data_IF_530061519124
#
_entry.id   IF_530061519124
#
_cell.length_a   1.000
_cell.length_b   1.000
_cell.length_c   1.000
_cell.angle_alpha   90.00
_cell.angle_beta   90.00
_cell.angle_gamma   90.00
#
_symmetry.space_group_name_H-M   'P 1'
#
loop_
_entity.id
_entity.type
_entity.pdbx_description
1 polymer ?
#
# COMPACT_ATOMS: atom_id res chain seq x y z
N UNK A 1 0.48 6.60 -2.33
CA UNK A 1 -0.60 6.61 -3.64
C UNK A 1 -1.57 6.29 -3.58
N UNK A 2 -1.90 4.95 -3.71
CA UNK A 2 -3.40 4.61 -3.98
C UNK A 2 -4.35 4.74 -3.04
N UNK A 3 -4.05 5.21 -1.82
CA UNK A 3 -4.78 5.23 -0.69
C UNK A 3 -5.33 6.89 -1.16
N UNK A 4 -4.40 7.96 -1.61
CA UNK A 4 -4.07 9.24 -1.92
C UNK A 4 -5.24 9.91 -3.39
N UNK A 5 -5.32 8.23 -4.37
CA UNK A 5 -5.92 8.15 -5.14
C UNK A 5 -7.46 7.85 -4.92
N UNK A 6 -7.76 6.98 -4.24
CA UNK A 6 -8.55 6.26 -3.33
C UNK A 6 -9.35 8.08 -2.91
N UNK A 7 -8.60 8.77 -1.82
CA UNK A 7 -9.40 10.00 -1.71
C UNK A 7 -9.53 10.96 -2.00
N UNK A 8 -9.40 11.54 -3.57
CA UNK A 8 -9.21 11.93 -4.45
C UNK A 8 -10.69 11.87 -5.00
N UNK A 9 -10.49 10.50 -5.51
CA UNK A 9 -11.69 10.55 -6.21
C UNK A 9 -13.10 10.41 -5.28
N UNK A 10 -13.03 10.03 -4.01
CA UNK A 10 -14.17 10.75 -3.15
C UNK A 10 -14.46 12.43 -3.19
N UNK A 11 -13.34 12.75 -3.15
CA UNK A 11 -13.44 14.15 -3.10
C UNK A 11 -14.17 14.82 -4.24
N UNK A 12 -13.33 14.25 -5.41
CA UNK A 12 -14.46 14.25 -7.32
C UNK A 12 -15.66 13.87 -6.97
N UNK A 13 -15.94 12.88 -6.58
CA UNK A 13 -17.20 11.53 -6.66
C UNK A 13 -17.08 11.41 -7.85
N UNK A 14 -16.22 10.42 -8.17
CA UNK A 14 -15.63 9.83 -9.00
C UNK A 14 -15.29 8.20 -8.65
N UNK A 15 -14.82 7.44 -9.26
CA UNK A 15 -14.11 6.01 -9.26
C UNK A 15 -12.60 5.85 -9.22
N UNK A 16 -12.03 5.34 -8.26
CA UNK A 16 -10.39 4.93 -8.59
C UNK A 16 -10.65 4.33 -10.12
N UNK A 17 -9.24 5.05 -10.67
CA UNK A 17 -8.63 4.33 -12.25
C UNK A 17 -7.61 3.45 -11.70
N UNK A 18 -6.24 3.49 -12.51
CA UNK A 18 -4.81 2.93 -12.42
C UNK A 18 -4.38 3.99 -11.39
N UNK A 19 -3.20 3.36 -10.81
CA UNK A 19 -1.95 4.01 -10.08
C UNK A 19 -0.95 3.72 -11.17
N UNK A 20 -0.06 4.61 -11.24
CA UNK A 20 0.79 4.44 -12.67
C UNK A 20 2.40 5.28 -12.07
N UNK A 21 2.97 4.71 -11.74
CA UNK A 21 4.30 5.38 -11.39
C UNK A 21 5.61 4.92 -12.43
N UNK A 22 6.45 5.96 -12.44
CA UNK A 22 7.76 6.09 -13.07
C UNK A 22 8.56 6.20 -12.05
N UNK A 23 9.59 4.90 -12.05
CA UNK A 23 10.99 4.95 -10.44
C UNK A 23 11.77 5.11 -11.46
N UNK A 24 12.94 6.33 -11.27
CA UNK A 24 13.88 6.76 -11.94
C UNK A 24 15.39 5.68 -11.93
N UNK A 25 15.51 6.11 -10.44
CA UNK A 25 16.74 5.09 -9.76
C UNK A 25 16.28 4.29 -8.98
N UNK A 26 16.48 3.16 -9.08
CA UNK A 26 15.63 2.07 -8.40
C UNK A 26 16.85 1.13 -8.25
N UNK A 27 17.11 0.97 -6.97
CA UNK A 27 17.98 0.29 -6.25
C UNK A 27 17.42 -1.08 -5.09
N UNK A 28 18.95 -1.50 -4.76
CA UNK A 28 18.23 -2.75 -3.14
C UNK A 28 19.34 -1.89 -2.83
N UNK A 29 19.83 -1.83 -1.32
CA UNK A 29 20.67 -1.65 -0.51
C UNK A 29 20.92 -3.14 0.10
N UNK A 30 22.69 -3.01 0.03
CA UNK A 30 23.18 -4.10 0.30
C UNK A 30 22.82 -5.67 1.28
N UNK A 31 22.89 -4.83 3.08
CA UNK A 31 21.79 -5.10 3.80
C UNK A 31 20.34 -6.08 3.63
N UNK A 32 19.68 -5.67 2.72
CA UNK A 32 18.41 -5.97 2.21
C UNK A 32 18.31 -7.14 1.41
N UNK A 33 19.58 -7.50 0.94
CA UNK A 33 19.65 -8.56 -0.37
C UNK A 33 19.11 -10.12 0.11
N UNK A 34 19.41 -10.76 1.11
CA UNK A 34 18.67 -11.63 1.97
C UNK A 34 17.34 -11.64 2.38
N UNK A 35 16.71 -10.51 3.06
CA UNK A 35 15.55 -10.37 3.16
C UNK A 35 14.31 -10.23 1.63
N UNK A 36 15.29 -9.55 0.84
CA UNK A 36 14.65 -9.63 -0.71
C UNK A 36 14.87 -11.08 -1.47
N UNK A 37 15.55 -11.44 -1.09
CA UNK A 37 15.42 -13.36 -1.41
C UNK A 37 14.28 -13.99 -0.42
N UNK A 38 13.93 -13.70 0.83
CA UNK A 38 13.58 -14.43 1.31
C UNK A 38 12.02 -14.13 0.58
N UNK A 39 11.68 -12.85 0.49
CA UNK A 39 10.55 -12.34 0.07
C UNK A 39 10.34 -12.76 -1.51
N UNK A 40 11.18 -13.23 -2.28
CA UNK A 40 10.91 -13.82 -3.64
C UNK A 40 10.42 -15.11 -3.38
N UNK A 41 10.89 -15.70 -2.63
CA UNK A 41 10.04 -17.49 -2.18
C UNK A 41 8.59 -17.28 -1.89
N UNK A 42 7.84 -16.39 -1.07
CA UNK A 42 6.85 -15.75 -0.65
C UNK A 42 5.73 -16.70 -2.45
N UNK A 43 4.60 -16.86 -2.14
CA UNK A 43 3.62 -17.05 -3.00
C UNK A 43 2.93 -15.60 -3.30
N UNK A 44 2.78 -14.62 -3.95
CA UNK A 44 1.86 -13.96 -4.01
C UNK A 44 0.36 -14.03 -4.06
N UNK A 45 0.10 -15.22 -4.68
CA UNK A 45 -1.63 -15.25 -4.91
C UNK A 45 -2.10 -16.18 -2.97
N UNK A 46 -1.20 -16.39 -2.19
CA UNK A 46 -1.72 -17.39 -0.92
C UNK A 46 -2.95 -16.75 -0.38
N UNK A 47 -2.81 -15.13 -0.51
CA UNK A 47 -4.12 -14.44 0.11
C UNK A 47 -4.61 -13.61 -0.80
N UNK A 48 -6.17 -13.52 -0.54
CA UNK A 48 -6.63 -12.59 -1.10
C UNK A 48 -6.94 -11.16 -1.33
N UNK A 49 -6.91 -10.44 -2.06
CA UNK A 49 -6.61 -9.00 -2.10
C UNK A 49 -7.46 -8.03 -0.41
N UNK A 50 -7.15 -7.32 -0.14
CA UNK A 50 -7.67 -6.80 0.70
C UNK A 50 -8.48 -5.75 0.30
N UNK A 51 -9.76 -5.39 0.94
CA UNK A 51 -10.22 -4.10 0.70
C UNK A 51 -10.06 -2.66 1.15
N UNK A 52 -10.40 -2.02 0.73
CA UNK A 52 -10.21 -0.29 1.59
C UNK A 52 -11.48 0.09 1.19
N UNK A 53 -12.30 0.35 2.43
CA UNK A 53 -13.47 1.10 2.69
C UNK A 53 -12.96 2.68 3.39
N UNK A 54 -13.40 3.72 2.72
CA UNK A 54 -13.45 4.83 3.84
C UNK A 54 -15.03 5.49 3.55
N UNK A 55 -15.37 5.47 4.92
CA UNK A 55 -16.79 6.45 5.67
C UNK A 55 -16.39 7.08 6.35
N UNK A 56 -17.68 8.03 5.98
CA UNK A 56 -18.07 9.31 6.78
C UNK A 56 -17.06 10.29 5.98
N UNK A 57 -16.91 10.38 4.87
CA UNK A 57 -15.92 11.06 3.96
C UNK A 57 -17.04 12.05 4.08
N UNK A 58 -15.95 13.38 4.20
CA UNK A 58 -16.92 14.83 4.04
C UNK A 58 -15.96 15.82 2.85
N UNK A 59 -14.57 15.66 2.82
CA UNK A 59 -13.44 16.39 3.01
C UNK A 59 -11.67 15.34 2.80
N UNK A 60 -11.38 15.61 2.41
CA UNK A 60 -9.81 14.70 2.19
C UNK A 60 -8.95 15.76 3.41
N UNK A 61 -9.42 17.07 3.28
CA UNK A 61 -8.72 18.25 4.67
C UNK A 61 -9.55 17.56 5.78
N UNK A 62 -10.12 16.83 6.16
CA UNK A 62 -11.39 16.10 7.52
C UNK A 62 -10.94 15.23 7.65
N UNK A 63 -10.44 14.14 6.77
CA UNK A 63 -10.05 13.10 6.39
C UNK A 63 -9.34 12.38 7.91
N UNK A 64 -9.54 11.59 8.70
CA UNK A 64 -8.47 10.97 9.30
C UNK A 64 -8.00 9.49 9.24
N UNK A 65 -6.96 9.23 9.60
CA UNK A 65 -6.87 8.33 9.21
C UNK A 65 -7.38 6.87 9.41
N UNK A 66 -8.24 7.11 10.79
CA UNK A 66 -9.38 6.37 11.30
C UNK A 66 -10.54 5.49 10.53
N UNK A 67 -10.85 6.78 10.03
CA UNK A 67 -12.16 6.25 8.59
C UNK A 67 -11.68 5.55 7.69
N UNK A 68 -10.70 5.69 7.29
CA UNK A 68 -10.45 4.26 6.38
C UNK A 68 -9.81 3.06 7.02
N UNK A 69 -10.52 1.78 6.80
CA UNK A 69 -10.47 0.39 7.27
C UNK A 69 -10.02 -0.03 5.96
N UNK A 70 -9.03 -1.58 6.12
CA UNK A 70 -8.36 -2.15 5.57
C UNK A 70 -8.87 -3.85 5.93
N UNK A 71 -10.08 -3.97 5.04
CA UNK A 71 -10.35 -5.08 5.72
C UNK A 71 -10.11 -6.47 4.81
N UNK A 72 -9.74 -7.58 5.23
CA UNK A 72 -9.59 -8.83 4.60
C UNK A 72 -8.02 -8.97 4.47
N UNK A 73 -7.01 -8.30 5.55
CA UNK A 73 -5.94 -7.54 4.75
C UNK A 73 -5.34 -9.21 5.86
N UNK A 74 -4.80 -10.16 4.63
CA UNK A 74 -3.92 -11.10 5.54
C UNK A 74 -2.27 -10.67 5.04
N UNK A 75 -1.71 -11.03 5.61
CA UNK A 75 0.07 -11.40 5.15
C UNK A 75 1.10 -12.39 5.59
N UNK A 76 2.39 -12.45 5.17
CA UNK A 76 3.13 -13.19 5.67
C UNK A 76 3.97 -12.70 6.73
N UNK A 77 4.75 -12.96 7.71
CA UNK A 77 5.17 -12.74 8.40
C UNK A 77 6.48 -11.56 8.14
N UNK A 78 6.64 -10.68 9.18
CA UNK A 78 7.21 -9.61 8.50
C UNK A 78 8.70 -9.90 8.65
N UNK A 79 9.19 -9.66 7.39
CA UNK A 79 10.68 -9.22 7.29
C UNK A 79 11.40 -8.48 7.75
N UNK A 80 12.28 -8.16 8.70
CA UNK A 80 12.81 -6.96 8.95
C UNK A 80 14.23 -6.32 8.26
N UNK A 81 14.05 -5.31 7.66
CA UNK A 81 14.99 -4.69 6.90
C UNK A 81 15.46 -3.00 7.61
N UNK A 82 16.47 -3.23 8.03
CA UNK A 82 17.38 -2.03 8.49
C UNK A 82 17.63 -1.08 7.63
N UNK A 83 17.30 0.45 8.14
CA UNK A 83 16.94 1.43 7.09
C UNK A 83 18.94 1.96 7.06
N UNK A 84 19.58 1.91 6.27
CA UNK A 84 20.73 2.58 6.01
C UNK A 84 20.46 3.81 6.65
N UNK A 85 21.90 4.36 6.87
CA UNK A 85 21.86 5.86 7.70
C UNK A 85 23.39 6.23 6.20
#
# INVERSE_FOLDING_TARGET
YALLLHLLAKESNFKEGRLIGFLADTHIYENHISGAKEQLERDPNKFTLPKIETENFSSIFDWQYTDTKLNDYQSYPRIKFDIAI
#
